data_IF_455534513703
#
_entry.id   IF_455534513703
#
_cell.length_a   1.000
_cell.length_b   1.000
_cell.length_c   1.000
_cell.angle_alpha   90.00
_cell.angle_beta   90.00
_cell.angle_gamma   90.00
#
_symmetry.space_group_name_H-M   'P 1'
#
loop_
_entity.id
_entity.type
_entity.pdbx_description
1 polymer ?
#
# COMPACT_ATOMS: atom_id res chain seq x y z
N UNK A 1 -9.64 -12.60 14.00
CA UNK A 1 -10.99 -12.09 13.68
C UNK A 1 -11.54 -13.26 12.72
N UNK A 2 -12.43 -13.75 13.24
CA UNK A 2 -13.09 -14.57 12.16
C UNK A 2 -15.05 -14.21 11.67
N UNK A 3 -14.34 -13.96 10.69
CA UNK A 3 -15.78 -13.66 10.23
C UNK A 3 -16.74 -14.68 9.69
N UNK A 4 -18.46 -14.72 10.31
CA UNK A 4 -18.87 -15.73 9.68
C UNK A 4 -19.89 -15.38 8.88
N UNK A 5 -20.17 -14.57 8.06
CA UNK A 5 -20.36 -13.80 6.95
C UNK A 5 -19.32 -13.75 6.04
N UNK A 6 -19.67 -13.32 4.31
CA UNK A 6 -18.87 -11.74 3.53
C UNK A 6 -19.68 -10.49 3.62
N UNK A 7 -20.70 -10.19 4.48
CA UNK A 7 -21.27 -9.33 4.78
C UNK A 7 -20.58 -8.55 5.69
N UNK A 8 -20.10 -9.59 6.78
CA UNK A 8 -19.23 -8.87 8.19
C UNK A 8 -17.97 -8.70 7.59
N UNK A 9 -17.51 -9.56 6.90
CA UNK A 9 -15.88 -9.28 6.39
C UNK A 9 -16.51 -8.08 5.51
N UNK A 10 -17.07 -7.62 4.98
CA UNK A 10 -17.68 -6.69 3.83
C UNK A 10 -17.81 -5.35 4.77
N UNK A 11 -18.24 -5.29 5.61
CA UNK A 11 -18.24 -4.20 6.47
C UNK A 11 -17.10 -3.49 7.25
N UNK A 12 -16.18 -5.00 7.67
CA UNK A 12 -15.02 -4.38 8.41
C UNK A 12 -14.11 -3.86 6.84
N UNK A 13 -13.98 -4.69 6.05
CA UNK A 13 -13.39 -4.21 4.83
C UNK A 13 -12.98 -2.93 4.48
N UNK A 14 -14.41 -2.28 3.93
CA UNK A 14 -14.50 -0.82 3.53
C UNK A 14 -14.06 -0.14 4.83
N UNK A 15 -14.09 -0.11 5.82
CA UNK A 15 -14.11 0.42 7.45
C UNK A 15 -12.69 0.74 7.45
N UNK A 16 -11.69 -0.82 6.68
CA UNK A 16 -10.55 -0.70 6.32
C UNK A 16 -10.02 0.36 5.29
N UNK A 17 -10.45 0.89 4.44
CA UNK A 17 -10.17 1.28 3.21
C UNK A 17 -10.61 3.00 3.45
N UNK A 18 -11.62 3.36 4.68
CA UNK A 18 -12.08 5.09 4.94
C UNK A 18 -10.94 5.67 5.39
N UNK A 19 -9.66 4.87 5.76
CA UNK A 19 -8.34 5.57 6.40
C UNK A 19 -7.58 6.84 5.49
N UNK A 20 -7.73 7.75 5.63
CA UNK A 20 -6.55 8.65 4.46
C UNK A 20 -5.63 8.18 3.59
N UNK A 21 -4.73 7.53 5.12
CA UNK A 21 -3.31 7.09 4.56
C UNK A 21 -3.30 6.10 4.03
N UNK A 22 -4.36 4.97 3.72
CA UNK A 22 -4.62 4.05 3.23
C UNK A 22 -4.99 4.70 1.50
N UNK A 23 -5.92 5.25 1.67
CA UNK A 23 -5.91 6.02 0.23
C UNK A 23 -4.84 6.45 -0.56
N UNK A 24 -3.83 7.24 -0.21
CA UNK A 24 -2.97 7.84 -0.41
C UNK A 24 -2.07 6.74 -0.99
N UNK A 25 -1.37 5.60 -0.21
CA UNK A 25 -0.54 4.53 -1.27
C UNK A 25 -1.22 3.67 -1.77
N UNK A 26 -3.10 3.61 -2.02
CA UNK A 26 -3.77 2.88 -2.93
C UNK A 26 -3.66 3.83 -4.22
N UNK A 27 -3.86 4.77 -4.35
CA UNK A 27 -3.52 6.05 -5.11
C UNK A 27 -2.63 6.02 -5.84
N UNK A 28 -1.35 5.71 -5.07
CA UNK A 28 0.22 5.52 -5.73
C UNK A 28 0.25 4.01 -5.97
N UNK A 29 -0.28 3.32 -5.56
CA UNK A 29 0.13 2.07 -6.07
C UNK A 29 -0.49 2.00 -7.82
N UNK A 30 -1.52 2.13 -7.52
CA UNK A 30 -2.66 2.20 -8.81
C UNK A 30 -1.64 2.98 -9.93
N UNK A 31 -1.35 4.43 -9.67
CA UNK A 31 -0.60 5.19 -10.04
C UNK A 31 0.65 4.87 -11.12
N UNK A 32 1.40 4.16 -9.95
CA UNK A 32 2.91 3.82 -10.58
C UNK A 32 2.72 2.44 -11.47
N UNK A 33 1.40 1.24 -11.38
CA UNK A 33 1.09 0.26 -12.29
C UNK A 33 0.34 0.94 -13.36
N UNK A 34 -0.07 2.11 -13.73
CA UNK A 34 -0.74 2.12 -14.86
C UNK A 34 0.55 3.29 -15.75
N UNK A 35 1.51 3.65 -14.84
CA UNK A 35 2.53 4.29 -15.62
C UNK A 35 3.55 3.03 -16.28
N UNK A 36 3.75 2.12 -15.31
CA UNK A 36 4.59 0.90 -15.68
C UNK A 36 4.03 0.06 -17.09
N UNK A 37 3.16 0.29 -16.97
CA UNK A 37 1.74 -0.83 -17.98
C UNK A 37 2.08 -0.10 -19.47
N UNK A 38 1.38 1.66 -19.62
CA UNK A 38 1.84 2.33 -20.58
C UNK A 38 3.58 2.65 -20.83
N UNK A 39 4.55 2.23 -19.37
CA UNK A 39 5.73 1.96 -20.29
C UNK A 39 5.96 0.87 -20.80
N UNK A 40 5.08 -0.06 -20.65
CA UNK A 40 5.34 -1.42 -21.22
C UNK A 40 5.58 -1.35 -22.66
N UNK A 41 3.93 -0.66 -22.77
CA UNK A 41 3.34 -0.64 -24.50
C UNK A 41 4.36 -0.03 -25.01
N UNK A 42 5.39 1.29 -24.57
CA UNK A 42 6.16 2.41 -25.25
C UNK A 42 7.70 1.35 -25.63
N UNK A 43 8.62 0.77 -24.57
CA UNK A 43 9.54 0.57 -24.62
C UNK A 43 9.43 -1.13 -24.93
N UNK A 44 9.09 -1.99 -24.17
CA UNK A 44 8.98 -3.18 -24.48
C UNK A 44 8.10 -4.31 -23.02
N UNK A 45 7.16 -4.97 -24.19
CA UNK A 45 6.17 -5.79 -23.31
C UNK A 45 6.58 -6.66 -21.78
N UNK A 46 7.85 -7.06 -22.16
CA UNK A 46 8.06 -7.50 -21.03
C UNK A 46 8.10 -7.00 -19.59
N UNK A 47 8.54 -5.63 -19.20
CA UNK A 47 7.76 -5.07 -18.62
C UNK A 47 6.33 -5.38 -17.65
N UNK A 48 5.49 -5.97 -18.41
CA UNK A 48 4.43 -6.31 -18.30
C UNK A 48 4.16 -7.13 -16.99
N UNK A 49 5.85 -8.29 -16.58
CA UNK A 49 5.94 -8.68 -15.36
C UNK A 49 5.69 -7.91 -14.20
N UNK A 50 5.98 -6.33 -14.25
CA UNK A 50 6.51 -6.22 -13.29
C UNK A 50 5.06 -5.42 -12.96
N UNK A 51 3.96 -4.90 -13.90
CA UNK A 51 2.52 -4.61 -13.56
C UNK A 51 2.41 -5.22 -12.27
N UNK A 52 2.14 -6.66 -12.18
CA UNK A 52 1.30 -7.47 -11.39
C UNK A 52 2.31 -7.35 -9.70
N UNK A 53 3.52 -7.25 -10.49
CA UNK A 53 4.56 -7.58 -8.74
C UNK A 53 4.45 -6.14 -7.83
N UNK A 54 4.52 -4.76 -9.13
CA UNK A 54 3.83 -3.35 -8.05
C UNK A 54 3.08 -3.49 -7.48
N UNK A 55 1.77 -3.67 -8.51
CA UNK A 55 0.44 -3.53 -7.91
C UNK A 55 0.65 -4.25 -6.34
N UNK A 56 0.82 -5.61 -6.85
CA UNK A 56 0.66 -6.81 -5.15
C UNK A 56 1.43 -5.83 -4.21
N UNK A 57 2.72 -5.64 -4.21
CA UNK A 57 3.79 -5.01 -3.74
C UNK A 57 2.74 -4.05 -2.83
N UNK A 58 1.97 -2.99 -3.44
CA UNK A 58 1.72 -1.57 -2.41
C UNK A 58 0.32 -2.84 -1.61
N UNK A 59 -0.49 -3.24 -2.53
CA UNK A 59 -1.56 -3.99 -1.80
C UNK A 59 -0.68 -4.39 -0.05
N UNK A 60 0.31 -5.20 -0.44
CA UNK A 60 0.88 -5.98 0.99
C UNK A 60 1.09 -4.13 1.70
N UNK A 61 1.90 -3.15 1.41
CA UNK A 61 2.18 -1.83 1.91
C UNK A 61 0.49 -1.49 2.94
N UNK A 62 -0.62 -1.33 2.00
CA UNK A 62 -1.91 -1.42 2.42
C UNK A 62 -2.06 -2.37 3.61
N UNK A 63 -1.65 -3.64 3.66
CA UNK A 63 -2.10 -4.23 5.46
C UNK A 63 -0.95 -4.05 6.15
N UNK A 64 0.15 -3.44 6.19
CA UNK A 64 0.98 -3.05 6.95
C UNK A 64 -0.03 -1.32 7.88
N UNK A 65 -0.45 -1.07 6.82
CA UNK A 65 -1.66 0.70 7.43
C UNK A 65 -2.68 -0.12 7.89
N UNK A 66 -2.94 -1.25 7.87
CA UNK A 66 -4.20 -1.63 8.25
C UNK A 66 -3.94 -1.96 9.63
N UNK A 67 -2.70 -2.74 10.02
CA UNK A 67 -2.47 -2.68 11.70
C UNK A 67 -2.02 -2.01 12.03
N UNK A 68 -1.44 -0.27 11.44
CA UNK A 68 -1.27 1.43 12.17
C UNK A 68 0.32 0.69 12.45
N UNK A 69 0.73 -0.34 12.29
CA UNK A 69 1.88 -0.29 12.65
C UNK A 69 3.00 0.83 11.67
N UNK A 70 2.63 1.04 10.35
CA UNK A 70 3.18 2.17 9.54
C UNK A 70 3.40 3.83 10.33
N UNK A 71 1.83 3.30 10.94
CA UNK A 71 1.64 5.15 11.14
C UNK A 71 3.14 4.93 12.82
N UNK A 72 2.88 4.11 13.20
CA UNK A 72 3.42 4.04 14.47
C UNK A 72 4.83 4.00 14.11
N UNK A 73 5.34 3.34 13.46
CA UNK A 73 6.90 3.43 12.72
C UNK A 73 7.38 4.46 12.32
N UNK A 74 6.56 5.39 11.68
CA UNK A 74 6.57 7.05 11.25
C UNK A 74 6.88 7.91 11.96
N UNK A 75 5.86 7.76 13.28
CA UNK A 75 5.76 8.35 14.14
C UNK A 75 7.52 8.71 15.17
N UNK A 76 7.84 6.44 15.39
CA UNK A 76 8.80 6.55 15.95
C UNK A 76 9.80 7.31 15.68
N UNK A 77 10.54 6.80 14.22
CA UNK A 77 11.39 7.03 13.29
C UNK A 77 11.63 8.91 13.54
N UNK A 78 10.21 9.70 13.01
CA UNK A 78 10.24 10.86 13.57
C UNK A 78 10.43 11.80 14.80
N UNK A 79 10.35 10.51 15.71
CA UNK A 79 10.81 11.28 16.77
C UNK A 79 12.10 10.74 17.22
N UNK A 80 12.66 9.73 16.47
CA UNK A 80 14.18 9.62 16.39
C UNK A 80 14.80 11.35 16.61
N UNK A 81 16.00 11.76 17.61
CA UNK A 81 16.60 13.04 17.16
C UNK A 81 17.58 12.22 16.33
N UNK A 82 17.60 12.58 15.10
CA UNK A 82 18.36 12.23 14.09
C UNK A 82 19.44 13.21 14.86
N UNK A 83 20.71 12.89 14.82
CA UNK A 83 22.20 12.89 15.77
C UNK A 83 22.33 12.47 17.39
N UNK A 84 22.45 11.39 17.47
CA UNK A 84 23.71 11.37 18.61
C UNK A 84 24.54 9.67 17.75
N UNK A 85 25.62 10.57 16.72
CA UNK A 85 26.89 10.11 16.35
C UNK A 85 27.17 10.62 15.59
N UNK A 86 27.72 12.34 15.90
CA UNK A 86 29.08 12.73 15.74
C UNK A 86 29.60 12.90 17.31
#
# INVERSE_FOLDING_TARGET
MNFRSLEEFWSFYVTQHSKPSTRRWHFVGTLTSILLLLYSFVFNLWFLFFVPLVGYGFAWMFGLMLTGQMDREIKRLGKRPILQGF
#
